data_IF_785659131788
#
_entry.id   IF_785659131788
#
_cell.length_a   1.000
_cell.length_b   1.000
_cell.length_c   1.000
_cell.angle_alpha   90.00
_cell.angle_beta   90.00
_cell.angle_gamma   90.00
#
_symmetry.space_group_name_H-M   'P 1'
#
loop_
_entity.id
_entity.type
_entity.pdbx_description
1 polymer ?
#
# COMPACT_ATOMS: atom_id res chain seq x y z
N UNK A 1 0.47 -24.52 -7.58
CA UNK A 1 1.97 -23.74 -7.14
C UNK A 1 2.98 -25.02 -6.41
N UNK A 2 1.98 -24.97 -4.89
CA UNK A 2 2.82 -25.55 -4.35
C UNK A 2 3.21 -27.50 -4.53
N UNK A 3 2.70 -27.81 -5.48
CA UNK A 3 3.11 -29.28 -6.27
C UNK A 3 4.60 -29.36 -6.68
N UNK A 4 5.15 -28.18 -7.03
CA UNK A 4 6.15 -28.41 -8.44
C UNK A 4 5.97 -28.86 -9.55
N UNK A 5 5.06 -29.13 -10.32
CA UNK A 5 4.66 -29.17 -11.54
C UNK A 5 4.95 -27.93 -12.06
N UNK A 6 5.39 -27.80 -13.79
CA UNK A 6 5.49 -26.74 -14.48
C UNK A 6 4.19 -26.30 -15.17
N UNK A 7 3.00 -25.85 -14.21
CA UNK A 7 1.81 -25.64 -14.23
C UNK A 7 2.10 -23.59 -14.55
N UNK A 8 1.34 -23.44 -15.54
CA UNK A 8 1.77 -21.67 -16.21
C UNK A 8 0.30 -21.33 -15.42
N UNK A 9 0.23 -20.44 -14.80
CA UNK A 9 -0.57 -19.67 -14.63
C UNK A 9 -0.95 -18.00 -15.24
N UNK A 10 -1.59 -17.56 -15.48
CA UNK A 10 -2.04 -15.91 -16.08
C UNK A 10 -3.39 -15.29 -15.17
N UNK A 11 -2.72 -14.47 -14.78
CA UNK A 11 -3.09 -13.38 -14.29
C UNK A 11 -3.75 -12.19 -15.19
N UNK A 12 -4.58 -11.82 -15.59
CA UNK A 12 -5.17 -10.86 -16.43
C UNK A 12 -5.95 -10.02 -14.69
N UNK A 13 -4.96 -9.20 -14.04
CA UNK A 13 -5.29 -8.41 -13.13
C UNK A 13 -6.35 -6.84 -13.67
N UNK A 14 -7.34 -6.74 -13.67
CA UNK A 14 -8.27 -5.81 -14.09
C UNK A 14 -8.76 -5.12 -12.56
N UNK A 15 -8.11 -5.57 -11.27
CA UNK A 15 -8.14 -4.95 -10.34
C UNK A 15 -9.70 -4.76 -9.78
N UNK A 16 -10.99 -4.96 -10.40
CA UNK A 16 -12.31 -5.25 -10.26
C UNK A 16 -12.53 -6.75 -10.64
N UNK A 17 -13.58 -7.25 -10.40
CA UNK A 17 -14.75 -8.22 -11.17
C UNK A 17 -15.17 -7.43 -12.27
N UNK A 18 -14.73 -7.50 -13.60
CA UNK A 18 -14.77 -6.95 -14.72
C UNK A 18 -16.36 -7.43 -15.24
N UNK A 19 -16.10 -8.55 -15.57
CA UNK A 19 -17.60 -9.33 -16.15
C UNK A 19 -18.59 -8.98 -15.51
N UNK A 20 -18.75 -8.73 -14.24
CA UNK A 20 -19.85 -8.97 -12.92
C UNK A 20 -20.75 -7.64 -12.45
N UNK A 21 -19.81 -6.31 -13.34
CA UNK A 21 -19.97 -5.18 -12.90
C UNK A 21 -19.59 -4.61 -11.97
N UNK A 22 -18.15 -4.72 -11.95
CA UNK A 22 -17.17 -4.04 -11.13
C UNK A 22 -17.23 -4.27 -9.91
N UNK A 23 -17.17 -5.30 -9.15
CA UNK A 23 -17.62 -5.67 -7.41
C UNK A 23 -16.05 -5.60 -7.10
N UNK A 24 -15.64 -4.84 -6.08
CA UNK A 24 -14.39 -4.87 -4.91
C UNK A 24 -13.98 -6.52 -5.07
N UNK A 25 -12.04 -6.17 -5.70
CA UNK A 25 -11.88 -7.95 -4.86
C UNK A 25 -10.23 -7.57 -4.45
N UNK A 26 -9.62 -8.46 -4.19
CA UNK A 26 -8.83 -8.34 -3.34
C UNK A 26 -7.50 -7.56 -3.97
N UNK A 27 -7.41 -7.46 -5.22
CA UNK A 27 -6.51 -6.47 -5.93
C UNK A 27 -6.53 -5.47 -6.17
N UNK A 28 -7.88 -4.98 -5.31
CA UNK A 28 -8.04 -3.34 -5.69
C UNK A 28 -7.28 -2.84 -4.96
N UNK A 29 -7.15 -0.93 -5.03
CA UNK A 29 -6.36 -0.35 -3.84
C UNK A 29 -8.05 -0.23 -2.77
N UNK A 30 -6.86 0.62 -1.24
CA UNK A 30 -7.37 1.54 -0.94
C UNK A 30 -8.02 2.57 -1.48
N UNK A 31 -9.04 2.63 -0.87
CA UNK A 31 -10.51 4.17 -1.57
C UNK A 31 -10.56 3.43 -2.69
N UNK A 32 -10.38 2.64 -3.25
CA UNK A 32 -11.22 2.53 -4.83
C UNK A 32 -12.94 2.11 -4.62
N UNK A 33 -13.22 2.90 -5.15
CA UNK A 33 -15.00 2.60 -4.88
C UNK A 33 -15.37 1.87 -6.29
N UNK A 34 -16.01 0.65 -6.31
CA UNK A 34 -16.73 -0.22 -6.25
C UNK A 34 -18.19 -0.41 -5.78
N UNK A 35 -18.86 -1.44 -6.74
CA UNK A 35 -19.82 -2.39 -6.23
C UNK A 35 -19.45 -3.23 -4.96
N UNK A 36 -20.00 -3.12 -4.06
CA UNK A 36 -19.69 -3.92 -2.67
C UNK A 36 -18.35 -2.70 -1.82
N UNK A 37 -17.89 -1.78 -2.34
CA UNK A 37 -16.84 -0.97 -1.89
C UNK A 37 -17.16 0.57 -1.98
N UNK A 38 -18.48 1.30 -2.03
CA UNK A 38 -19.17 2.37 -2.06
C UNK A 38 -18.96 3.25 -1.34
N UNK A 39 -18.61 4.67 -1.64
CA UNK A 39 -18.40 6.09 -1.52
C UNK A 39 -19.47 6.53 -0.70
N UNK A 40 -19.81 6.64 0.65
CA UNK A 40 -20.67 7.27 1.59
C UNK A 40 -20.08 7.11 3.05
N UNK A 41 -20.29 8.12 3.75
CA UNK A 41 -20.27 9.04 5.41
C UNK A 41 -18.80 7.94 5.85
N UNK A 42 -19.50 6.73 5.98
CA UNK A 42 -18.91 5.65 6.89
C UNK A 42 -17.31 4.93 6.10
N UNK A 43 -17.72 4.75 5.12
CA UNK A 43 -17.02 3.99 3.83
C UNK A 43 -16.55 4.24 2.93
N UNK A 44 -14.99 4.64 2.58
CA UNK A 44 -14.84 5.80 1.60
C UNK A 44 -14.43 4.74 0.31
N UNK A 45 -14.89 4.09 0.10
CA UNK A 45 -14.37 2.89 -0.87
C UNK A 45 -13.46 2.00 -0.51
N UNK A 46 -13.19 0.52 -0.89
CA UNK A 46 -12.36 -0.11 -0.43
C UNK A 46 -11.33 0.22 0.87
N UNK A 47 -11.21 -0.63 1.68
CA UNK A 47 -10.65 0.02 3.37
C UNK A 47 -9.17 -1.14 3.39
N UNK A 48 -9.73 -2.27 2.50
CA UNK A 48 -8.16 -3.52 3.14
C UNK A 48 -7.55 -3.68 2.20
N UNK A 49 -5.55 -3.63 1.96
CA UNK A 49 -4.93 -3.24 1.53
C UNK A 49 -5.11 -4.30 0.07
N UNK A 50 -4.25 -3.95 -1.11
CA UNK A 50 -4.28 -4.84 -2.07
C UNK A 50 -3.16 -5.96 -1.81
N UNK A 51 -4.26 -7.14 -2.10
CA UNK A 51 -3.12 -8.75 -1.61
C UNK A 51 -2.17 -8.93 -2.65
N UNK A 52 -1.15 -9.02 -2.83
CA UNK A 52 0.13 -8.88 -3.89
C UNK A 52 0.44 -10.43 -4.01
N UNK A 53 -0.38 -10.97 -5.11
CA UNK A 53 -0.25 -12.08 -5.79
C UNK A 53 0.91 -12.69 -6.52
N UNK A 54 2.09 -11.71 -6.75
CA UNK A 54 3.13 -12.26 -6.83
C UNK A 54 3.81 -12.53 -5.51
N UNK A 55 4.04 -12.02 -4.64
CA UNK A 55 4.38 -11.90 -3.40
C UNK A 55 4.18 -13.85 -2.69
N UNK A 56 2.66 -13.75 -2.80
CA UNK A 56 2.59 -15.06 -2.53
C UNK A 56 2.32 -15.90 -3.53
N UNK A 57 2.88 -16.00 -4.57
CA UNK A 57 3.15 -16.83 -5.51
C UNK A 57 4.90 -17.01 -5.08
N UNK A 58 5.91 -16.26 -4.96
CA UNK A 58 7.05 -16.29 -4.63
C UNK A 58 7.33 -16.96 -3.03
N UNK A 59 6.35 -17.12 -2.03
CA UNK A 59 6.28 -17.51 -1.07
C UNK A 59 6.52 -19.38 -1.08
N UNK A 60 5.94 -19.81 -2.58
CA UNK A 60 6.43 -21.05 -2.70
C UNK A 60 7.93 -21.27 -2.70
N UNK A 61 8.59 -20.12 -2.94
CA UNK A 61 10.26 -20.75 -3.22
C UNK A 61 10.37 -21.13 -4.53
N UNK A 62 9.98 -22.09 -5.34
CA UNK A 62 9.49 -22.61 -6.14
C UNK A 62 9.39 -22.50 -7.97
N UNK A 63 8.59 -21.13 -7.59
CA UNK A 63 7.35 -20.52 -8.78
C UNK A 63 8.20 -19.28 -9.28
N UNK A 64 8.26 -19.44 -10.97
CA UNK A 64 8.46 -18.81 -11.35
C UNK A 64 7.23 -16.93 -11.40
N UNK A 65 7.70 -16.29 -11.00
CA UNK A 65 7.08 -15.09 -10.89
C UNK A 65 7.52 -14.14 -12.07
N UNK A 66 6.73 -13.65 -12.58
CA UNK A 66 6.54 -12.36 -13.14
C UNK A 66 5.56 -11.17 -12.74
N UNK A 67 5.55 -10.01 -12.44
CA UNK A 67 5.03 -9.00 -12.53
C UNK A 67 4.74 -7.86 -13.89
N UNK A 68 4.12 -7.78 -14.99
CA UNK A 68 4.35 -6.74 -16.02
C UNK A 68 3.04 -6.39 -16.69
N UNK A 69 3.06 -5.16 -17.35
CA UNK A 69 2.00 -4.73 -18.07
C UNK A 69 2.58 -4.83 -19.56
N UNK A 70 1.46 -4.22 -20.31
CA UNK A 70 0.99 -4.18 -22.11
C UNK A 70 2.12 -2.68 -22.29
N UNK A 71 2.40 -2.00 -21.43
CA UNK A 71 3.19 -0.36 -22.08
C UNK A 71 4.83 -0.50 -21.98
N UNK A 72 5.07 -1.72 -21.09
CA UNK A 72 6.66 -2.58 -20.75
C UNK A 72 6.48 -4.28 -21.99
N UNK A 73 6.76 -4.25 -23.23
CA UNK A 73 6.61 -5.06 -24.11
C UNK A 73 7.44 -5.78 -24.02
N UNK A 74 9.04 -5.33 -23.50
CA UNK A 74 10.09 -5.85 -23.44
C UNK A 74 10.45 -7.00 -22.50
N UNK A 75 10.10 -6.02 -21.44
CA UNK A 75 10.09 -6.54 -20.11
C UNK A 75 9.09 -7.68 -20.07
N UNK A 76 7.96 -7.86 -20.77
CA UNK A 76 6.74 -8.53 -20.45
C UNK A 76 6.97 -9.91 -21.68
N UNK A 77 7.15 -9.55 -22.87
CA UNK A 77 7.80 -10.73 -23.60
C UNK A 77 9.16 -11.44 -23.13
N UNK A 78 9.97 -10.99 -22.46
CA UNK A 78 11.27 -11.83 -21.59
C UNK A 78 10.88 -12.81 -20.64
N UNK A 79 9.89 -11.85 -20.13
CA UNK A 79 9.74 -12.62 -18.84
C UNK A 79 9.04 -13.84 -19.42
N UNK A 80 7.90 -13.63 -20.28
CA UNK A 80 7.17 -15.06 -20.53
C UNK A 80 7.90 -15.84 -21.68
N UNK A 81 9.07 -15.38 -22.02
CA UNK A 81 9.81 -16.92 -22.66
C UNK A 81 10.51 -17.09 -21.13
N UNK A 82 10.94 -16.38 -20.06
CA UNK A 82 11.76 -17.59 -19.52
C UNK A 82 10.76 -18.15 -18.66
N UNK A 83 10.00 -17.96 -17.90
CA UNK A 83 8.53 -18.45 -17.25
C UNK A 83 8.43 -19.56 -17.94
N UNK A 84 8.03 -19.42 -19.11
CA UNK A 84 7.08 -20.60 -20.26
C UNK A 84 8.48 -21.85 -20.37
N UNK A 85 10.00 -21.22 -20.67
CA UNK A 85 11.04 -22.46 -20.64
C UNK A 85 11.10 -22.56 -19.05
N UNK A 86 11.08 -22.21 -18.05
CA UNK A 86 11.15 -23.18 -16.86
C UNK A 86 10.36 -24.33 -15.92
N UNK A 87 10.95 -25.11 -16.03
CA UNK A 87 10.60 -26.58 -15.28
C UNK A 87 9.65 -26.43 -14.07
N UNK A 88 9.35 -25.96 -14.01
CA UNK A 88 8.95 -25.33 -12.37
C UNK A 88 7.61 -24.72 -12.95
N UNK A 89 7.04 -24.53 -11.79
CA UNK A 89 5.17 -23.19 -11.76
C UNK A 89 5.82 -22.47 -11.95
N UNK A 90 5.04 -21.25 -12.46
CA UNK A 90 5.09 -19.97 -12.82
C UNK A 90 3.89 -19.54 -12.91
N UNK A 91 4.01 -18.32 -12.60
CA UNK A 91 2.62 -17.18 -12.91
C UNK A 91 3.21 -15.96 -13.09
N UNK A 92 2.53 -15.62 -14.22
CA UNK A 92 2.62 -14.31 -15.13
C UNK A 92 1.00 -13.66 -14.47
N UNK A 93 1.66 -12.61 -13.54
CA UNK A 93 0.53 -11.31 -13.34
C UNK A 93 0.68 -10.17 -14.08
N UNK A 94 -0.45 -9.64 -14.88
CA UNK A 94 -0.43 -8.54 -15.45
C UNK A 94 -1.45 -7.69 -15.73
N UNK A 95 -1.17 -6.71 -15.44
CA UNK A 95 -1.91 -5.25 -15.23
C UNK A 95 -2.45 -5.05 -16.20
N UNK A 96 -4.02 -5.06 -16.15
CA UNK A 96 -4.84 -4.54 -17.58
C UNK A 96 -5.93 -3.70 -16.75
N UNK A 97 -6.24 -2.42 -17.50
CA UNK A 97 -7.13 -1.45 -17.06
C UNK A 97 -8.13 -2.06 -18.07
N UNK A 98 -9.50 -1.92 -17.36
CA UNK A 98 -10.69 -2.23 -17.31
C UNK A 98 -11.36 -0.68 -17.45
N UNK A 99 -11.49 -0.44 -18.84
CA UNK A 99 -11.53 0.91 -19.31
C UNK A 99 -13.32 1.49 -18.44
N UNK A 100 -15.02 0.56 -18.49
CA UNK A 100 -15.25 0.76 -18.11
C UNK A 100 -15.70 1.30 -16.42
N UNK A 101 -14.92 0.24 -15.98
CA UNK A 101 -14.89 0.17 -14.11
C UNK A 101 -13.35 1.33 -14.22
N UNK A 102 -12.64 1.65 -14.74
CA UNK A 102 -11.39 2.27 -14.19
C UNK A 102 -12.29 3.79 -14.39
N UNK A 103 -13.20 3.70 -15.59
CA UNK A 103 -13.59 5.03 -16.14
C UNK A 103 -12.04 5.99 -17.02
N UNK A 104 -11.80 5.40 -18.02
CA UNK A 104 -10.96 5.72 -19.35
C UNK A 104 -10.84 5.80 -20.16
N UNK A 105 -10.47 6.49 -20.91
CA UNK A 105 -10.29 6.55 -22.52
C UNK A 105 -10.13 5.33 -22.98
N UNK A 106 -10.63 4.50 -23.93
CA UNK A 106 -10.56 3.55 -24.75
C UNK A 106 -9.13 3.30 -25.64
N UNK A 107 -8.75 4.69 -25.67
CA UNK A 107 -7.53 4.49 -26.57
C UNK A 107 -6.06 4.55 -25.40
N UNK A 108 -6.33 5.07 -23.99
CA UNK A 108 -5.44 5.12 -22.97
C UNK A 108 -4.83 3.98 -22.17
N UNK A 109 -5.38 2.95 -22.45
CA UNK A 109 -4.52 1.55 -21.66
C UNK A 109 -3.35 1.78 -21.70
N UNK A 110 -2.49 1.83 -22.77
CA UNK A 110 -1.10 1.86 -22.54
C UNK A 110 -0.52 3.11 -21.72
N UNK A 111 -1.25 4.41 -22.01
CA UNK A 111 -0.40 5.55 -21.29
C UNK A 111 -0.87 5.20 -19.87
N UNK A 112 -2.00 4.35 -19.42
CA UNK A 112 -2.92 4.60 -18.08
C UNK A 112 -1.76 2.99 -17.31
N UNK A 113 -1.31 2.10 -17.94
CA UNK A 113 -0.84 1.13 -17.76
C UNK A 113 0.86 1.92 -17.44
N UNK A 114 1.36 2.10 -18.35
CA UNK A 114 2.79 3.46 -18.19
C UNK A 114 2.50 4.15 -16.49
N UNK A 115 1.73 4.57 -16.51
CA UNK A 115 1.54 5.28 -15.64
C UNK A 115 1.32 4.78 -13.97
N UNK A 116 0.91 3.16 -14.42
CA UNK A 116 0.93 2.57 -12.91
C UNK A 116 1.70 1.98 -12.59
N UNK A 117 2.95 2.10 -13.61
CA UNK A 117 4.16 1.30 -13.39
C UNK A 117 5.71 2.55 -12.74
N UNK A 118 4.93 3.68 -13.46
CA UNK A 118 5.97 5.11 -12.88
C UNK A 118 5.19 5.71 -11.84
N UNK A 119 4.09 5.08 -10.91
CA UNK A 119 3.76 5.71 -9.90
C UNK A 119 4.03 4.58 -8.79
N UNK A 120 4.32 3.70 -8.71
CA UNK A 120 4.77 2.59 -7.90
C UNK A 120 2.98 1.90 -7.53
N UNK A 121 1.64 2.67 -8.62
CA UNK A 121 0.58 1.76 -8.11
C UNK A 121 1.09 -0.09 -8.73
N UNK A 122 1.71 -0.37 -9.62
CA UNK A 122 2.25 -1.92 -10.35
C UNK A 122 3.62 -1.81 -10.89
N UNK A 123 4.25 -2.17 -10.02
CA UNK A 123 5.94 -2.15 -10.37
C UNK A 123 5.83 -3.14 -10.98
N UNK A 124 6.99 -3.10 -11.87
CA UNK A 124 7.89 -4.26 -12.55
C UNK A 124 8.79 -5.39 -11.83
N UNK A 125 8.31 -6.68 -12.28
CA UNK A 125 9.35 -7.38 -10.90
C UNK A 125 9.32 -9.21 -11.48
N UNK A 126 10.31 -9.78 -11.45
CA UNK A 126 10.68 -10.70 -12.04
C UNK A 126 11.33 -11.69 -10.85
N UNK A 127 11.28 -12.66 -10.61
CA UNK A 127 11.33 -13.93 -9.68
C UNK A 127 12.08 -15.19 -10.42
N UNK A 128 13.36 -15.25 -10.47
CA UNK A 128 13.42 -16.68 -11.44
C UNK A 128 14.37 -17.32 -10.18
N UNK A 129 13.62 -18.38 -9.45
CA UNK A 129 14.52 -19.34 -8.21
C UNK A 129 15.77 -20.02 -9.03
N UNK A 130 15.93 -20.49 -10.49
CA UNK A 130 17.31 -21.22 -11.48
C UNK A 130 18.43 -19.56 -11.29
N UNK A 131 17.99 -18.36 -10.76
CA UNK A 131 18.76 -17.37 -11.46
C UNK A 131 19.80 -17.44 -10.31
N UNK A 132 19.97 -17.99 -8.94
CA UNK A 132 20.59 -17.85 -7.90
C UNK A 132 20.52 -18.66 -6.56
N UNK A 133 20.94 -18.12 -5.55
CA UNK A 133 21.18 -18.76 -4.34
C UNK A 133 20.54 -17.62 -2.99
N UNK A 134 20.65 -16.51 -3.40
CA UNK A 134 19.93 -15.47 -2.86
C UNK A 134 18.85 -14.79 -3.16
N UNK A 135 17.61 -13.92 -2.26
CA UNK A 135 16.60 -13.48 -3.05
C UNK A 135 17.31 -12.49 -4.17
N UNK A 136 18.26 -12.02 -3.75
CA UNK A 136 18.76 -10.73 -4.57
C UNK A 136 19.25 -11.12 -5.83
N UNK A 137 19.90 -12.34 -6.01
CA UNK A 137 20.34 -13.17 -7.14
C UNK A 137 19.39 -13.38 -8.17
N UNK A 138 17.79 -14.22 -7.33
CA UNK A 138 16.78 -14.62 -7.98
C UNK A 138 15.83 -13.18 -8.19
N UNK A 139 16.28 -11.51 -7.91
CA UNK A 139 15.00 -10.86 -8.33
C UNK A 139 15.27 -9.90 -8.59
N UNK A 140 14.87 -9.26 -9.68
CA UNK A 140 15.13 -7.93 -10.79
C UNK A 140 13.81 -7.25 -10.54
N UNK A 141 14.04 -5.45 -10.53
CA UNK A 141 13.34 -4.45 -10.90
C UNK A 141 13.08 -3.88 -11.90
N UNK A 142 14.11 -4.68 -12.92
CA UNK A 142 14.34 -3.85 -14.52
C UNK A 142 13.19 -3.41 -14.67
N UNK A 143 13.69 -2.01 -15.79
CA UNK A 143 12.19 -1.33 -16.29
C UNK A 143 11.35 -0.38 -15.35
N UNK A 144 11.64 -0.35 -13.97
CA UNK A 144 11.06 0.56 -13.22
C UNK A 144 12.12 1.92 -13.24
N UNK A 145 11.49 2.93 -13.13
CA UNK A 145 11.87 4.14 -13.05
C UNK A 145 12.92 4.50 -11.78
N UNK A 146 13.58 5.12 -11.73
CA UNK A 146 14.02 5.63 -10.56
C UNK A 146 14.47 4.70 -9.56
N UNK A 147 15.04 3.94 -9.60
CA UNK A 147 14.81 2.36 -8.57
C UNK A 147 15.06 2.47 -7.50
N UNK A 148 16.20 3.90 -7.46
CA UNK A 148 16.55 4.14 -5.45
C UNK A 148 15.97 5.17 -4.69
N UNK A 149 14.72 5.50 -5.81
CA UNK A 149 13.67 6.71 -4.73
C UNK A 149 12.61 5.84 -4.71
N UNK A 150 11.73 6.51 -3.78
CA UNK A 150 10.30 6.18 -3.74
C UNK A 150 9.78 6.50 -4.90
N UNK A 151 9.75 7.49 -4.99
CA UNK A 151 8.74 8.33 -6.48
C UNK A 151 9.44 9.09 -7.55
N UNK A 152 9.48 8.49 -9.05
CA UNK A 152 9.63 9.12 -9.85
C UNK A 152 9.51 10.55 -9.92
N UNK A 153 10.38 11.23 -10.51
CA UNK A 153 9.46 12.56 -11.12
C UNK A 153 9.11 12.88 -12.57
N UNK A 154 8.24 13.67 -12.46
CA UNK A 154 7.88 14.55 -13.39
C UNK A 154 7.76 15.71 -14.00
N UNK A 155 8.09 16.19 -15.15
CA UNK A 155 7.78 17.89 -14.99
C UNK A 155 6.26 17.97 -15.67
N UNK A 156 5.70 19.07 -15.00
CA UNK A 156 4.48 19.61 -15.72
C UNK A 156 4.76 20.93 -15.97
N UNK A 157 4.23 21.93 -17.15
CA UNK A 157 4.11 22.94 -17.56
C UNK A 157 2.54 23.29 -17.52
N UNK A 158 2.51 24.70 -17.15
CA UNK A 158 2.00 25.86 -16.70
C UNK A 158 1.73 27.00 -17.24
N UNK A 159 0.63 28.22 -17.22
CA UNK A 159 0.95 29.47 -17.29
C UNK A 159 0.18 29.90 -16.13
N UNK A 160 1.83 30.93 -16.14
CA UNK A 160 1.19 32.06 -14.34
C UNK A 160 1.72 33.17 -15.38
N UNK A 161 0.56 34.16 -15.41
CA UNK A 161 1.09 35.48 -15.90
C UNK A 161 1.23 35.60 -17.43
N UNK A 162 0.54 34.91 -18.27
CA UNK A 162 0.80 34.51 -19.65
C UNK A 162 1.83 34.00 -20.48
N UNK A 163 2.91 33.71 -19.14
CA UNK A 163 4.44 33.17 -19.46
C UNK A 163 4.13 31.28 -18.90
N UNK A 164 4.29 30.46 -20.14
CA UNK A 164 5.08 29.09 -20.11
C UNK A 164 5.98 28.61 -18.63
N UNK A 165 5.75 27.99 -17.26
CA UNK A 165 6.65 27.51 -16.94
C UNK A 165 6.62 26.58 -16.28
N UNK A 166 7.57 25.71 -15.74
CA UNK A 166 7.54 24.18 -15.45
C UNK A 166 8.16 23.68 -14.49
N UNK A 167 7.61 23.09 -14.07
CA UNK A 167 8.17 21.98 -12.55
C UNK A 167 8.35 20.83 -12.09
N UNK A 168 9.10 20.60 -11.74
CA UNK A 168 9.30 18.99 -11.48
C UNK A 168 8.50 18.38 -10.19
N UNK A 169 7.99 17.71 -10.18
CA UNK A 169 7.36 16.76 -8.84
C UNK A 169 7.46 15.50 -8.80
N UNK A 170 7.50 15.29 -7.86
CA UNK A 170 7.18 13.65 -7.42
C UNK A 170 6.04 13.09 -7.96
N UNK A 171 5.90 12.17 -9.21
CA UNK A 171 4.92 11.34 -9.48
C UNK A 171 4.73 10.03 -8.54
N UNK A 172 3.93 10.31 -7.75
CA UNK A 172 2.95 9.50 -6.48
C UNK A 172 2.04 8.80 -6.55
N UNK A 173 1.12 7.75 -6.50
CA UNK A 173 0.24 6.70 -6.68
C UNK A 173 -1.24 8.14 -6.52
N UNK A 174 -0.84 9.10 -6.03
CA UNK A 174 -2.34 9.98 -5.92
C UNK A 174 -2.16 10.76 -7.36
N UNK A 175 -1.09 10.58 -8.40
CA UNK A 175 -1.09 11.13 -9.50
C UNK A 175 -1.56 9.74 -10.58
N UNK A 176 -1.52 8.80 -10.35
CA UNK A 176 -2.15 7.77 -10.97
C UNK A 176 -4.00 7.50 -10.42
N UNK A 177 -3.95 7.88 -9.28
CA UNK A 177 -5.57 7.77 -8.94
C UNK A 177 -6.38 9.09 -9.38
N UNK A 178 -5.82 10.02 -9.74
CA UNK A 178 -7.12 11.22 -10.06
C UNK A 178 -7.02 11.15 -11.41
N UNK A 179 -6.28 10.50 -12.27
CA UNK A 179 -6.84 9.77 -13.88
C UNK A 179 -7.67 8.91 -14.01
N UNK A 180 -8.44 8.74 -12.60
CA UNK A 180 -9.14 6.73 -13.06
C UNK A 180 -11.04 7.65 -11.79
N UNK A 181 -11.85 7.62 -12.76
CA UNK A 181 -12.86 7.68 -12.23
C UNK A 181 -13.19 7.05 -10.83
N UNK A 182 -13.06 5.47 -11.21
CA UNK A 182 -12.86 5.06 -9.54
C UNK A 182 -12.34 5.66 -8.21
N UNK A 183 -11.76 6.54 -8.36
CA UNK A 183 -11.29 7.40 -7.70
C UNK A 183 -11.37 8.79 -7.12
N UNK A 184 -12.04 9.02 -8.08
CA UNK A 184 -12.40 10.78 -7.91
C UNK A 184 -13.49 10.91 -6.85
N UNK A 185 -13.70 10.91 -5.98
CA UNK A 185 -14.40 11.23 -5.01
C UNK A 185 -13.45 12.06 -4.05
N UNK A 186 -12.24 11.11 -3.90
CA UNK A 186 -11.32 11.31 -3.36
C UNK A 186 -10.74 12.47 -3.25
N UNK A 187 -10.49 13.14 -4.44
CA UNK A 187 -10.09 14.49 -4.97
C UNK A 187 -10.74 15.95 -4.96
N UNK A 188 -10.61 16.68 -4.54
CA UNK A 188 -11.12 18.13 -4.60
C UNK A 188 -10.55 19.42 -4.74
N UNK A 189 -10.89 20.53 -5.73
CA UNK A 189 -10.39 21.16 -6.01
C UNK A 189 -10.33 22.41 -5.04
N UNK A 190 -9.12 22.90 -5.18
CA UNK A 190 -9.00 24.42 -3.48
C UNK A 190 -9.19 25.28 -4.99
N UNK A 191 -10.26 26.53 -4.45
CA UNK A 191 -10.06 27.77 -5.41
C UNK A 191 -8.79 28.35 -4.67
N UNK A 192 -8.10 29.28 -5.50
CA UNK A 192 -7.01 30.03 -5.26
C UNK A 192 -6.76 30.85 -3.92
N UNK A 193 -7.98 31.52 -3.79
CA UNK A 193 -8.42 32.20 -2.89
C UNK A 193 -8.76 31.23 -1.72
N UNK A 194 -8.66 30.58 -1.57
CA UNK A 194 -8.40 29.54 -0.44
C UNK A 194 -7.37 28.74 -0.27
N UNK A 195 -6.19 29.06 -0.54
CA UNK A 195 -4.88 28.65 -0.50
C UNK A 195 -4.13 28.86 0.84
N UNK A 196 -3.61 28.29 1.65
CA UNK A 196 -2.83 28.74 2.87
C UNK A 196 -2.08 27.61 3.17
N UNK A 197 -1.28 28.15 4.35
CA UNK A 197 0.13 27.72 4.85
C UNK A 197 -0.47 26.19 5.24
N UNK A 198 -1.13 25.67 5.67
CA UNK A 198 -1.84 24.06 6.10
C UNK A 198 -1.77 23.25 4.89
N UNK A 199 -1.61 23.63 3.54
CA UNK A 199 -1.66 22.96 2.35
C UNK A 199 -0.10 22.46 2.12
N UNK A 200 0.03 21.21 2.40
CA UNK A 200 1.44 20.89 2.15
C UNK A 200 1.12 19.86 0.51
N UNK A 201 2.16 19.65 -0.45
CA UNK A 201 2.19 18.88 -0.83
C UNK A 201 2.12 17.62 -0.66
N UNK A 202 1.74 16.75 -1.51
CA UNK A 202 1.68 15.11 -0.99
C UNK A 202 2.79 14.68 -0.52
N UNK A 203 3.99 14.28 -1.37
CA UNK A 203 5.25 13.73 -0.89
C UNK A 203 5.64 14.22 0.12
N UNK A 204 5.43 15.65 0.55
CA UNK A 204 6.15 16.27 1.46
C UNK A 204 5.56 16.09 2.72
N UNK A 205 4.31 15.83 2.75
CA UNK A 205 2.88 15.37 3.37
C UNK A 205 3.32 13.80 4.38
N UNK A 206 3.84 13.01 3.22
CA UNK A 206 3.90 11.39 3.15
C UNK A 206 5.66 11.59 4.27
N UNK A 207 6.41 12.37 4.33
CA UNK A 207 7.64 12.41 4.89
C UNK A 207 7.27 12.76 6.49
N UNK A 208 6.06 13.46 6.28
CA UNK A 208 5.89 14.11 7.85
C UNK A 208 5.77 13.19 9.41
N UNK A 209 5.38 13.28 10.05
CA UNK A 209 5.67 12.57 11.47
C UNK A 209 3.77 12.45 11.61
N UNK A 210 3.64 11.60 12.02
CA UNK A 210 2.04 11.48 12.55
C UNK A 210 1.06 12.98 13.11
N UNK A 211 2.52 13.36 14.40
CA UNK A 211 1.78 14.66 15.15
C UNK A 211 1.78 16.25 14.36
N UNK A 212 3.33 15.99 13.58
CA UNK A 212 3.16 17.31 12.27
C UNK A 212 1.83 17.41 11.27
N UNK A 213 0.95 15.86 10.66
CA UNK A 213 0.44 16.18 9.94
C UNK A 213 -1.09 16.64 10.81
N UNK A 214 -1.05 16.88 11.90
CA UNK A 214 -2.41 17.22 12.56
C UNK A 214 -2.95 18.41 12.18
N UNK A 215 -3.72 19.01 11.62
CA UNK A 215 -4.61 20.25 10.70
C UNK A 215 -3.99 20.48 9.29
N UNK A 216 -3.04 19.64 8.84
CA UNK A 216 -2.51 19.73 7.28
C UNK A 216 -3.35 19.44 6.48
N UNK A 217 -3.46 19.64 5.08
CA UNK A 217 -4.62 18.99 4.34
C UNK A 217 -3.41 18.94 2.61
N UNK A 218 -3.04 17.63 2.61
CA UNK A 218 -2.30 16.85 1.62
C UNK A 218 -2.95 17.79 -0.11
N UNK A 219 -2.03 17.82 -0.72
CA UNK A 219 -2.00 18.26 -2.20
C UNK A 219 -1.76 17.61 -3.25
N UNK A 220 -1.95 17.20 -4.20
CA UNK A 220 -1.72 17.03 -5.53
C UNK A 220 -1.25 18.26 -6.57
N UNK A 221 -0.98 19.00 -7.36
CA UNK A 221 -1.11 19.55 -8.43
C UNK A 221 -1.38 19.29 -9.46
N UNK A 222 -2.09 19.84 -10.63
CA UNK A 222 -3.07 19.74 -11.65
C UNK A 222 -2.80 20.66 -12.68
N UNK A 223 -2.98 20.30 -13.77
CA UNK A 223 -3.03 21.57 -14.33
C UNK A 223 -4.42 21.58 -15.15
N UNK A 224 -5.19 22.80 -15.31
CA UNK A 224 -6.27 22.79 -15.49
C UNK A 224 -5.99 22.92 -17.32
N UNK A 225 -7.22 22.89 -17.94
CA UNK A 225 -7.49 23.35 -19.93
C UNK A 225 -7.26 24.57 -19.80
N UNK A 226 -7.44 25.46 -19.44
CA UNK A 226 -6.53 27.13 -19.55
C UNK A 226 -4.97 27.06 -19.14
N UNK A 227 -4.40 25.98 -18.97
CA UNK A 227 -3.22 25.92 -18.67
C UNK A 227 -3.12 26.36 -17.20
N UNK A 228 -3.61 26.56 -16.21
CA UNK A 228 -3.56 27.47 -14.72
C UNK A 228 -3.86 26.10 -13.47
N UNK A 229 -2.57 26.57 -13.28
CA UNK A 229 -1.96 25.45 -11.60
C UNK A 229 -3.76 25.51 -10.88
N UNK A 230 -3.75 24.00 -10.69
CA UNK A 230 -4.96 24.02 -9.35
C UNK A 230 -4.37 22.66 -8.29
N UNK A 231 -4.24 22.92 -6.74
CA UNK A 231 -4.49 22.40 -6.26
C UNK A 231 -5.58 21.39 -5.94
N UNK A 232 -5.00 20.07 -5.66
CA UNK A 232 -6.31 18.81 -5.76
C UNK A 232 -5.87 18.51 -4.35
N UNK A 233 -7.17 18.46 -3.34
CA UNK A 233 -6.91 17.92 -1.93
C UNK A 233 -7.35 16.57 -1.92
N UNK A 234 -6.33 16.21 -1.15
CA UNK A 234 -6.48 14.44 -1.36
C UNK A 234 -7.21 14.36 -0.03
N UNK A 235 -8.17 13.24 -0.22
CA UNK A 235 -8.54 12.55 0.86
C UNK A 235 -7.84 11.13 1.41
N UNK A 236 -7.91 10.91 3.27
CA UNK A 236 -7.09 9.88 3.71
C UNK A 236 -7.28 8.82 2.94
N UNK A 237 -7.94 7.99 2.28
CA UNK A 237 -7.83 6.66 1.80
C UNK A 237 -7.05 7.11 0.63
N UNK A 238 -6.39 7.66 -0.27
CA UNK A 238 -5.96 7.82 -0.96
C UNK A 238 -4.27 7.90 -0.33
N UNK A 239 -4.12 9.38 0.82
CA UNK A 239 -2.54 8.77 1.47
C UNK A 239 -2.09 7.47 1.93
N UNK A 240 -3.46 7.11 2.48
CA UNK A 240 -3.16 5.47 3.00
C UNK A 240 -2.65 4.77 1.92
N UNK A 241 -3.23 4.73 0.30
CA UNK A 241 -2.74 3.78 -0.50
C UNK A 241 -1.42 4.71 -0.96
N UNK A 242 -0.88 5.81 -1.56
CA UNK A 242 0.48 5.95 -1.44
C UNK A 242 1.39 5.55 -0.54
N UNK A 243 0.79 5.23 1.21
CA UNK A 243 1.94 4.89 2.10
C UNK A 243 2.06 3.44 1.55
N UNK A 244 0.73 2.60 1.26
CA UNK A 244 0.80 1.02 0.98
C UNK A 244 1.25 0.59 0.15
N UNK A 245 1.82 1.62 -1.27
CA UNK A 245 1.96 1.92 -2.36
C UNK A 245 3.50 1.81 -2.39
N UNK A 246 4.26 3.40 -1.50
CA UNK A 246 5.72 3.50 -0.83
C UNK A 246 6.03 1.65 -0.40
N UNK A 247 5.62 1.09 0.83
CA UNK A 247 6.27 0.35 1.63
C UNK A 247 6.13 -0.95 0.87
N UNK A 248 5.40 -1.30 -0.58
CA UNK A 248 5.29 -2.33 -1.12
C UNK A 248 6.67 -1.77 -2.16
N UNK A 249 6.99 -1.09 -2.36
CA UNK A 249 8.32 -0.79 -2.89
C UNK A 249 9.39 -0.94 -2.52
N UNK A 250 9.42 -0.04 -1.07
CA UNK A 250 10.54 -0.78 -0.28
C UNK A 250 10.82 -2.38 -0.12
N UNK A 251 10.01 -2.97 0.24
CA UNK A 251 9.71 -4.49 0.10
C UNK A 251 10.43 -5.18 -1.20
N UNK A 252 10.03 -4.79 -2.16
CA UNK A 252 10.45 -4.79 -3.46
C UNK A 252 12.21 -4.62 -3.82
N UNK A 253 12.57 -3.59 -3.29
CA UNK A 253 13.91 -2.90 -3.57
C UNK A 253 14.40 -3.86 -2.27
N UNK A 254 14.01 -4.33 -1.06
CA UNK A 254 14.73 -4.72 -0.20
C UNK A 254 14.99 -6.97 -0.57
N UNK A 255 14.52 -7.00 -1.63
CA UNK A 255 14.33 -7.80 -2.03
C UNK A 255 15.44 -8.30 -2.65
N UNK A 256 15.37 -7.03 -3.82
CA UNK A 256 16.12 -7.21 -5.04
C UNK A 256 17.70 -6.43 -4.36
N UNK A 257 17.75 -5.54 -3.71
CA UNK A 257 19.03 -5.54 -3.00
C UNK A 257 19.56 -6.93 -1.99
N UNK A 258 20.84 -7.10 -1.56
CA UNK A 258 21.78 -7.77 -0.90
C UNK A 258 21.60 -6.14 0.21
N UNK A 259 20.74 -6.29 0.93
CA UNK A 259 21.79 -5.53 2.69
C UNK A 259 22.61 -5.83 2.93
N UNK A 260 24.08 -5.34 3.11
CA UNK A 260 25.05 -5.96 3.66
C UNK A 260 24.52 -5.80 4.92
N UNK A 261 23.89 -6.70 5.49
CA UNK A 261 23.91 -7.22 6.87
C UNK A 261 25.02 -6.58 7.81
N UNK A 262 24.75 -5.31 8.45
CA UNK A 262 25.69 -4.85 9.05
C UNK A 262 26.41 -5.52 9.84
N UNK A 263 27.89 -6.06 10.03
CA UNK A 263 28.49 -6.72 10.38
C UNK A 263 28.21 -6.82 11.93
N UNK A 264 27.96 -8.42 12.02
CA UNK A 264 26.90 -8.77 13.52
C UNK A 264 27.79 -8.26 15.06
N UNK A 265 28.92 -7.82 14.41
CA UNK A 265 30.07 -6.52 15.25
C UNK A 265 29.45 -5.72 15.11
N UNK A 266 29.34 -4.92 14.43
CA UNK A 266 28.64 -3.47 14.84
C UNK A 266 27.27 -2.99 15.36
N UNK A 267 26.61 -4.47 14.99
CA UNK A 267 25.35 -3.93 15.57
C UNK A 267 25.89 -4.15 17.48
N UNK A 268 25.95 -5.12 18.03
CA UNK A 268 26.67 -5.14 18.98
C UNK A 268 27.20 -4.47 19.88
N UNK A 269 28.36 -4.05 18.62
CA UNK A 269 29.11 -2.54 19.63
C UNK A 269 28.43 -1.26 19.41
N UNK A 270 27.24 -1.40 18.89
CA UNK A 270 26.48 0.12 18.53
C UNK A 270 25.51 0.08 19.84
N UNK A 271 24.83 -1.65 20.24
CA UNK A 271 23.87 -1.89 21.03
C UNK A 271 24.82 -1.62 22.93
N UNK A 272 26.24 -2.23 22.60
CA UNK A 272 26.79 -1.67 23.89
C UNK A 272 27.14 -0.34 24.13
N UNK A 273 27.24 0.58 22.96
CA UNK A 273 27.84 2.01 23.24
C UNK A 273 26.37 2.55 23.58
N UNK A 274 25.59 2.53 23.15
CA UNK A 274 23.96 3.02 23.82
C UNK A 274 23.37 2.54 25.60
N UNK A 275 23.96 1.39 25.31
CA UNK A 275 23.80 1.06 27.07
C UNK A 275 24.89 1.45 28.23
N UNK A 276 26.07 1.56 27.33
CA UNK A 276 27.13 2.37 28.00
C UNK A 276 26.84 4.23 28.38
N UNK A 277 26.24 4.41 27.60
CA UNK A 277 25.77 6.08 27.49
C UNK A 277 24.96 5.86 28.46
N UNK A 278 23.69 5.57 28.36
CA UNK A 278 22.51 5.91 29.00
C UNK A 278 23.09 5.58 30.61
N UNK A 279 23.96 4.45 30.91
CA UNK A 279 24.44 3.97 32.44
C UNK A 279 25.59 5.11 32.88
N UNK A 280 26.31 6.20 31.95
CA UNK A 280 26.86 6.71 32.13
C UNK A 280 26.44 7.99 32.75
N UNK A 281 24.54 8.29 31.62
CA UNK A 281 24.32 9.64 31.70
C UNK A 281 22.90 9.11 33.19
N UNK A 282 23.11 8.34 33.67
CA UNK A 282 22.11 8.08 34.51
C UNK A 282 23.17 8.07 36.32
N UNK A 283 24.39 7.57 35.75
CA UNK A 283 25.15 7.75 36.64
C UNK A 283 25.86 9.25 36.95
N UNK A 284 26.16 9.90 36.22
CA UNK A 284 25.93 11.32 35.80
C UNK A 284 25.10 12.59 36.51
N UNK A 285 23.54 11.90 36.62
CA UNK A 285 22.51 12.29 37.12
C UNK A 285 22.75 12.18 38.83
N UNK A 286 22.90 11.09 39.06
CA UNK A 286 22.80 10.56 40.54
C UNK A 286 23.86 11.31 40.93
N UNK A 287 25.43 11.58 40.17
CA UNK A 287 26.25 12.17 40.73
C UNK A 287 25.76 13.73 40.81
N UNK A 288 25.29 14.30 40.40
CA UNK A 288 24.64 15.62 40.48
C UNK A 288 23.74 15.76 41.39
N UNK A 289 22.69 14.89 42.13
CA UNK A 289 22.26 14.66 42.90
C UNK A 289 22.67 14.53 43.97
N UNK A 290 23.71 13.71 44.54
CA UNK A 290 24.47 13.42 45.09
C UNK A 290 25.23 15.10 46.13
N UNK A 291 25.69 15.64 45.10
CA UNK A 291 26.70 17.17 45.58
C UNK A 291 25.82 18.16 46.45
N UNK A 292 24.30 17.63 46.57
CA UNK A 292 23.13 18.61 47.41
C UNK A 292 23.47 17.81 48.84
N UNK A 293 23.13 16.93 49.57
CA UNK A 293 22.64 16.54 50.70
C UNK A 293 24.09 15.76 51.36
N UNK A 294 23.99 16.24 52.93
CA UNK A 294 24.74 15.38 53.82
C UNK A 294 24.11 14.19 54.46
N UNK A 295 23.99 12.79 54.34
CA UNK A 295 23.62 11.57 54.71
C UNK A 295 24.62 10.97 55.85
N UNK A 296 24.15 10.61 56.86
CA UNK A 296 24.77 9.41 57.91
C UNK A 296 24.47 8.14 57.23
N UNK A 297 25.32 7.23 57.49
CA UNK A 297 25.07 6.15 57.07
C UNK A 297 24.06 5.08 58.04
N UNK A 298 23.16 4.70 57.48
CA UNK A 298 22.35 3.74 58.14
C UNK A 298 22.34 2.25 57.10
N UNK A 299 21.95 1.07 58.02
CA UNK A 299 22.60 -0.13 57.78
C UNK A 299 22.26 -0.98 56.53
N UNK A 300 22.72 -1.64 55.60
CA UNK A 300 22.38 -2.19 54.61
C UNK A 300 21.18 -3.27 54.76
N UNK A 301 20.19 -3.15 53.95
CA UNK A 301 19.17 -4.25 53.86
C UNK A 301 19.20 -4.72 52.42
N UNK A 302 19.91 -5.96 52.20
CA UNK A 302 20.12 -6.77 50.70
C UNK A 302 18.16 -6.94 50.15
N UNK A 303 18.44 -6.18 48.95
CA UNK A 303 16.96 -6.89 48.72
C UNK A 303 16.91 -8.53 47.91
N UNK A 304 16.55 -9.76 48.66
CA UNK A 304 15.98 -11.11 47.95
C UNK A 304 15.21 -10.55 46.91
N UNK A 305 15.29 -11.41 45.15
CA UNK A 305 14.70 -11.49 44.56
C UNK A 305 14.21 -12.96 44.33
N UNK A 306 12.77 -12.47 44.50
CA UNK A 306 12.32 -13.87 44.48
C UNK A 306 12.04 -13.69 42.75
N UNK A 307 11.55 -15.07 42.28
CA UNK A 307 11.32 -14.73 41.05
C UNK A 307 9.67 -14.91 41.05
N UNK A 308 8.86 -14.40 40.35
CA UNK A 308 6.90 -14.81 40.74
C UNK A 308 6.95 -16.30 40.00
N UNK A 309 5.71 -16.87 40.44
CA UNK A 309 5.63 -18.25 40.10
C UNK A 309 5.02 -17.69 38.60
N UNK A 310 5.50 -18.90 37.72
CA UNK A 310 4.52 -18.82 36.46
C UNK A 310 3.19 -20.04 36.56
N UNK A 311 2.59 -19.85 36.19
CA UNK A 311 0.71 -20.40 36.38
C UNK A 311 0.24 -20.47 34.69
N UNK A 312 0.50 -21.48 34.23
CA UNK A 312 -0.22 -22.13 33.31
C UNK A 312 -1.41 -21.16 32.98
N UNK A 313 -2.00 -20.90 32.31
CA UNK A 313 -3.32 -20.20 31.88
C UNK A 313 -4.36 -21.08 31.40
N UNK A 314 -4.75 -21.96 31.67
CA UNK A 314 -6.36 -22.43 30.78
C UNK A 314 -6.69 -21.68 29.71
N UNK A 315 -6.28 -21.61 28.29
CA UNK A 315 -7.28 -21.73 27.24
C UNK A 315 -8.66 -21.69 27.72
N UNK A 316 -9.21 -20.51 27.86
CA UNK A 316 -10.93 -20.29 27.79
C UNK A 316 -11.46 -20.27 26.67
N UNK A 317 -11.84 -21.53 25.82
CA UNK A 317 -12.33 -21.74 24.82
C UNK A 317 -13.82 -20.70 25.07
N UNK A 318 -14.35 -19.58 24.04
CA UNK A 318 -15.23 -18.85 24.31
C UNK A 318 -16.45 -19.54 23.68
N UNK A 319 -17.64 -19.50 24.54
CA UNK A 319 -18.91 -20.28 24.15
C UNK A 319 -19.01 -19.45 22.23
N UNK A 320 -19.17 -20.29 21.57
CA UNK A 320 -19.68 -20.01 20.54
C UNK A 320 -21.16 -19.56 20.86
N UNK A 321 -21.87 -18.33 20.17
CA UNK A 321 -23.31 -17.79 20.50
C UNK A 321 -24.49 -18.50 19.63
N UNK A 322 -25.39 -18.63 20.17
CA UNK A 322 -26.47 -19.42 19.39
C UNK A 322 -26.71 -19.49 18.24
N UNK A 323 -26.35 -20.15 17.13
CA UNK A 323 -26.38 -20.43 15.48
C UNK A 323 -28.53 -20.05 16.01
N UNK A 324 -28.41 -19.24 14.70
CA UNK A 324 -29.60 -19.18 13.90
C UNK A 324 -30.39 -20.57 13.92
N UNK A 325 -31.33 -20.96 13.73
CA UNK A 325 -31.94 -22.37 12.88
C UNK A 325 -32.17 -22.36 11.57
N UNK A 326 -31.35 -23.32 11.14
CA UNK A 326 -31.17 -22.96 9.43
C UNK A 326 -32.93 -22.72 8.82
N UNK A 327 -33.48 -22.16 7.96
CA UNK A 327 -34.66 -22.32 7.50
C UNK A 327 -34.80 -23.80 6.84
N UNK A 328 -36.38 -24.19 6.66
CA UNK A 328 -36.61 -25.19 6.41
C UNK A 328 -36.26 -25.46 4.86
N UNK A 329 -36.26 -26.51 4.39
CA UNK A 329 -36.10 -26.33 2.52
C UNK A 329 -37.38 -26.43 2.45
N UNK A 330 -37.94 -25.22 1.61
CA UNK A 330 -38.88 -24.85 0.68
C UNK A 330 -38.91 -23.29 0.71
N UNK A 331 -38.53 -22.46 1.67
CA UNK A 331 -39.11 -21.50 1.60
C UNK A 331 -37.65 -20.26 0.84
N UNK A 332 -38.26 -19.98 -0.27
CA UNK A 332 -37.85 -18.78 -0.86
C UNK A 332 -37.65 -17.60 0.07
N UNK A 333 -36.24 -17.35 0.30
CA UNK A 333 -36.13 -16.48 1.39
C UNK A 333 -35.88 -15.02 0.64
N UNK A 334 -36.89 -14.30 0.63
CA UNK A 334 -36.98 -12.94 0.06
C UNK A 334 -35.83 -12.56 0.15
N UNK A 335 -35.17 -11.57 -0.37
CA UNK A 335 -33.93 -10.56 -0.28
C UNK A 335 -33.95 -9.56 0.49
N UNK A 336 -33.29 -9.59 1.98
CA UNK A 336 -33.50 -8.38 2.77
C UNK A 336 -32.27 -7.33 2.69
N UNK A 337 -32.32 -6.56 2.87
CA UNK A 337 -31.46 -5.83 2.70
C UNK A 337 -31.08 -5.36 4.61
N UNK A 338 -29.60 -5.63 4.73
CA UNK A 338 -28.89 -5.32 6.23
C UNK A 338 -28.94 -3.77 5.91
N UNK A 339 -30.10 -2.93 7.02
CA UNK A 339 -30.42 -1.78 6.76
C UNK A 339 -29.27 -0.44 7.50
N UNK A 340 -27.92 -0.99 7.53
CA UNK A 340 -26.87 -0.61 8.47
C UNK A 340 -25.95 -0.64 7.09
N UNK A 341 -25.78 -1.33 6.18
CA UNK A 341 -25.05 -1.68 5.02
C UNK A 341 -26.20 -0.45 3.69
N UNK A 342 -27.28 -0.14 3.73
CA UNK A 342 -27.99 0.40 2.64
C UNK A 342 -27.52 1.99 2.58
N UNK A 343 -27.10 2.22 1.34
CA UNK A 343 -26.59 3.63 0.91
C UNK A 343 -28.08 4.52 0.57
N UNK A 344 -29.20 3.60 0.55
CA UNK A 344 -30.07 5.02 0.05
C UNK A 344 -30.21 4.94 -1.51
N UNK A 345 -29.41 4.59 -2.34
CA UNK A 345 -29.63 4.51 -3.69
C UNK A 345 -30.93 4.24 -4.73
N UNK A 346 -31.47 3.45 -3.83
CA UNK A 346 -33.32 3.11 -4.50
C UNK A 346 -32.90 2.13 -5.03
N UNK A 347 -31.64 1.70 -5.69
CA UNK A 347 -31.81 0.70 -7.66
C UNK A 347 -32.77 -0.78 -6.62
N UNK A 348 -32.41 -1.39 -5.46
CA UNK A 348 -33.20 -2.06 -5.04
C UNK A 348 -34.82 -2.20 -4.95
N UNK A 349 -34.88 -1.11 -5.23
CA UNK A 349 -37.01 -0.85 -5.02
C UNK A 349 -37.05 -0.46 -6.75
N UNK A 350 -36.16 -0.38 -7.13
CA UNK A 350 -36.35 -0.46 -8.81
C UNK A 350 -36.34 -2.10 -8.92
N UNK A 351 -35.66 -2.66 -9.03
CA UNK A 351 -35.54 -4.09 -9.50
C UNK A 351 -36.83 -4.87 -8.78
N UNK A 352 -36.86 -4.89 -7.41
CA UNK A 352 -38.20 -5.10 -6.47
C UNK A 352 -39.04 -4.41 -5.98
N UNK A 353 -40.34 -3.81 -6.23
CA UNK A 353 -40.72 -3.13 -5.78
C UNK A 353 -41.63 -3.50 -4.45
N UNK A 354 -41.59 -4.71 -4.18
CA UNK A 354 -41.98 -5.28 -3.21
C UNK A 354 -41.46 -5.34 -2.09
N UNK A 355 -40.02 -4.68 -1.86
CA UNK A 355 -38.83 -4.37 -1.03
C UNK A 355 -39.89 -3.31 -0.42
#
# INVERSE_FOLDING_TARGET
MASGKPVKVFVVDTQVYSNTGGQACTSGFIGQISDMAQYGKAIQGKQEPRKEIGLIAMAHRTTYVMQSTIAHPGHMIEGFIRGLKARRPALFNLYSNCQPEHGIGDDMSSAQSKLAVESRAYPLFRYDPDAGKTPAECFDLEGNPAPDDDWPTYTIKYQENGVEKQMELPLTFADFAMTETRFRKHFRAAPPDTWNENMVPLAEFLEMDEDEREDQFPYVWMVDKEGQLMRLIVAQPIVESCEDRRDFWTILRSLAHEEEAPPAASVIDQARQDVVSKIVAELMQIAEESVGGSVEPGPAKSPSVVPPPVTPGAAQVAAAAPSKPAPAEGDYLAPWIETINCTACDECIQINPKI
#
